data_IF_577845888244
#
_entry.id   IF_577845888244
#
_cell.length_a   1.000
_cell.length_b   1.000
_cell.length_c   1.000
_cell.angle_alpha   90.00
_cell.angle_beta   90.00
_cell.angle_gamma   90.00
#
_symmetry.space_group_name_H-M   'P 1'
#
loop_
_entity.id
_entity.type
_entity.pdbx_description
1 polymer ?
#
# COMPACT_ATOMS: atom_id res chain seq x y z
N UNK A 1 9.16 27.70 -14.81
CA UNK A 1 10.32 27.45 -14.50
C UNK A 1 10.91 25.84 -14.87
N UNK A 2 12.53 26.16 -14.58
CA UNK A 2 13.23 24.66 -15.16
C UNK A 2 14.17 24.26 -13.97
N UNK A 3 14.54 23.28 -13.54
CA UNK A 3 15.53 22.55 -13.12
C UNK A 3 15.28 20.97 -12.94
N UNK A 4 16.87 20.43 -12.27
CA UNK A 4 17.00 19.05 -12.27
C UNK A 4 17.03 18.68 -10.86
N UNK A 5 17.26 17.23 -11.04
CA UNK A 5 17.08 16.36 -9.36
C UNK A 5 17.13 15.07 -10.26
N UNK A 6 17.85 14.49 -9.06
CA UNK A 6 18.26 12.65 -8.97
C UNK A 6 16.90 12.49 -8.38
N UNK A 7 16.32 11.22 -8.36
CA UNK A 7 15.62 10.49 -7.27
C UNK A 7 16.53 9.69 -6.73
N UNK A 8 16.43 9.74 -5.29
CA UNK A 8 16.42 8.91 -4.83
C UNK A 8 15.88 7.96 -4.01
N UNK A 9 15.96 6.86 -3.35
CA UNK A 9 16.22 5.77 -2.95
C UNK A 9 14.45 5.70 -1.67
N UNK A 10 14.91 7.11 -1.41
CA UNK A 10 13.84 7.51 0.14
C UNK A 10 12.93 8.04 -0.54
N UNK A 11 12.99 8.65 -1.60
CA UNK A 11 11.98 9.64 -2.44
C UNK A 11 11.37 9.23 -3.16
N UNK A 12 11.75 7.87 -3.80
CA UNK A 12 10.68 6.87 -4.11
C UNK A 12 9.73 5.59 -3.41
N UNK A 13 10.27 5.46 -2.55
CA UNK A 13 9.71 5.42 -1.31
C UNK A 13 8.76 5.93 -0.36
N UNK A 14 8.85 7.09 -0.43
CA UNK A 14 7.70 8.47 0.16
C UNK A 14 6.69 8.48 -0.81
N UNK A 15 7.21 8.06 -2.13
CA UNK A 15 6.26 8.46 -3.52
C UNK A 15 5.04 7.32 -3.09
N UNK A 16 5.97 6.08 -3.15
CA UNK A 16 4.66 5.01 -2.83
C UNK A 16 4.08 5.12 -2.05
N UNK A 17 4.43 5.22 -0.50
CA UNK A 17 3.72 5.53 0.78
C UNK A 17 2.56 6.73 0.14
N UNK A 18 2.59 7.84 -0.53
CA UNK A 18 1.82 9.07 -0.55
C UNK A 18 1.14 8.15 -1.99
N UNK A 19 1.63 7.60 -2.80
CA UNK A 19 0.24 7.21 -3.24
C UNK A 19 -0.73 6.38 -2.53
N UNK A 20 -0.40 5.26 -1.82
CA UNK A 20 -1.15 4.44 -1.17
C UNK A 20 -2.22 5.44 -0.38
N UNK A 21 -1.24 6.11 0.26
CA UNK A 21 -2.27 7.09 1.47
C UNK A 21 -3.62 7.67 0.91
N UNK A 22 -3.78 7.92 -0.73
CA UNK A 22 -4.71 8.54 -0.78
C UNK A 22 -5.71 7.75 -1.87
N UNK A 23 -6.18 6.79 -1.90
CA UNK A 23 -6.95 5.83 -2.69
C UNK A 23 -7.39 4.63 -1.94
N UNK A 24 -6.27 3.94 -1.14
CA UNK A 24 -5.82 2.46 -1.12
C UNK A 24 -6.35 2.33 0.36
N UNK A 25 -6.54 3.60 1.87
CA UNK A 25 -7.26 3.25 2.83
C UNK A 25 -8.51 2.77 2.76
N UNK A 26 -9.37 3.29 1.89
CA UNK A 26 -10.90 2.73 2.28
C UNK A 26 -11.39 1.24 1.23
N UNK A 27 -10.23 1.39 0.41
CA UNK A 27 -10.35 -0.64 -0.35
C UNK A 27 -9.50 -1.06 0.36
N UNK A 28 -7.88 -1.04 1.21
CA UNK A 28 -7.61 -1.80 2.36
C UNK A 28 -8.60 -1.93 3.50
N UNK A 29 -9.43 -0.88 3.86
CA UNK A 29 -10.40 -0.97 4.99
C UNK A 29 -11.35 -1.98 4.73
N UNK A 30 -11.88 -2.14 3.45
CA UNK A 30 -13.19 -2.62 2.94
C UNK A 30 -12.56 -3.99 2.62
N UNK A 31 -11.21 -4.58 2.36
CA UNK A 31 -10.64 -5.88 2.25
C UNK A 31 -10.25 -6.69 3.68
N UNK A 32 -9.71 -5.49 4.94
CA UNK A 32 -9.54 -5.73 5.71
C UNK A 32 -10.96 -6.36 6.65
N UNK A 33 -12.08 -5.80 6.60
CA UNK A 33 -13.77 -6.26 7.36
C UNK A 33 -14.08 -7.39 6.22
N UNK A 34 -13.73 -7.38 4.87
CA UNK A 34 -14.09 -8.25 4.35
C UNK A 34 -13.32 -9.93 4.68
N UNK A 35 -12.36 -9.57 4.98
CA UNK A 35 -11.59 -10.78 5.41
C UNK A 35 -12.00 -11.05 6.86
N UNK A 36 -11.70 -9.88 7.62
CA UNK A 36 -12.38 -10.81 8.86
C UNK A 36 -13.36 -11.12 9.41
N UNK A 37 -14.69 -10.88 8.11
CA UNK A 37 -15.71 -11.12 8.02
C UNK A 37 -16.02 -13.08 7.78
N UNK A 38 -15.43 -13.12 6.85
CA UNK A 38 -14.58 -14.14 6.28
C UNK A 38 -14.49 -15.10 7.52
N UNK A 39 -13.21 -14.74 7.98
CA UNK A 39 -12.73 -15.48 9.27
C UNK A 39 -13.48 -15.48 10.57
N UNK A 40 -14.96 -14.82 10.54
CA UNK A 40 -15.72 -14.90 11.41
C UNK A 40 -16.82 -15.98 11.21
N UNK A 41 -17.05 -15.89 9.69
CA UNK A 41 -17.78 -16.86 9.19
C UNK A 41 -17.71 -18.13 9.42
N UNK A 42 -15.82 -18.66 8.77
CA UNK A 42 -15.21 -19.67 9.13
C UNK A 42 -15.65 -20.64 10.21
N UNK A 43 -15.10 -19.44 11.82
CA UNK A 43 -15.48 -19.95 12.89
C UNK A 43 -16.85 -20.37 13.55
N UNK A 44 -17.58 -19.59 12.94
CA UNK A 44 -18.50 -19.97 13.33
C UNK A 44 -19.55 -20.88 12.44
N UNK A 45 -18.95 -21.27 11.47
CA UNK A 45 -19.39 -22.65 10.46
C UNK A 45 -18.81 -23.88 11.30
N UNK A 46 -17.49 -23.88 11.38
CA UNK A 46 -16.44 -24.80 12.40
C UNK A 46 -17.18 -24.90 13.73
N UNK A 47 -17.72 -24.25 14.27
CA UNK A 47 -18.82 -24.54 15.75
C UNK A 47 -19.73 -24.86 15.60
N UNK A 48 -20.63 -24.47 14.80
CA UNK A 48 -21.64 -25.26 14.37
C UNK A 48 -21.92 -26.46 13.55
N UNK A 49 -21.24 -27.04 13.13
CA UNK A 49 -20.50 -28.74 12.46
C UNK A 49 -20.27 -29.21 13.58
N UNK A 50 -19.25 -28.65 14.45
CA UNK A 50 -18.82 -30.06 15.49
C UNK A 50 -20.07 -29.92 16.67
N UNK A 51 -21.03 -28.74 17.12
CA UNK A 51 -22.10 -28.59 17.53
C UNK A 51 -23.44 -29.93 17.44
N UNK A 52 -23.38 -29.78 15.98
CA UNK A 52 -24.33 -31.26 15.45
C UNK A 52 -24.13 -32.87 15.16
N UNK A 53 -22.39 -33.01 15.58
CA UNK A 53 -21.85 -34.11 15.55
C UNK A 53 -21.63 -34.63 16.96
N UNK A 54 -21.90 -33.57 17.74
CA UNK A 54 -21.88 -34.16 19.36
C UNK A 54 -23.54 -34.52 19.85
N UNK A 55 -24.59 -34.41 19.12
CA UNK A 55 -25.55 -34.85 19.24
C UNK A 55 -26.32 -36.12 19.10
N UNK A 56 -25.15 -36.92 18.39
CA UNK A 56 -25.77 -37.86 17.71
C UNK A 56 -24.48 -39.37 18.38
N UNK A 57 -24.02 -38.95 19.17
CA UNK A 57 -23.03 -39.81 20.10
C UNK A 57 -23.92 -40.14 20.87
N UNK A 58 -24.50 -41.42 21.03
CA UNK A 58 -24.84 -42.38 22.06
C UNK A 58 -23.84 -42.61 23.66
N UNK A 59 -24.79 -42.57 24.64
CA UNK A 59 -24.58 -41.78 26.01
C UNK A 59 -23.61 -43.23 26.71
N UNK A 60 -22.74 -44.03 25.96
CA UNK A 60 -22.45 -45.19 26.43
C UNK A 60 -21.08 -45.00 26.67
N UNK A 61 -20.21 -43.71 26.21
CA UNK A 61 -18.97 -43.77 25.75
C UNK A 61 -18.07 -42.54 27.08
N UNK A 62 -19.17 -42.10 27.92
CA UNK A 62 -18.67 -40.88 28.55
C UNK A 62 -17.96 -41.11 30.04
N UNK A 63 -17.93 -42.61 30.55
CA UNK A 63 -17.11 -42.69 31.54
C UNK A 63 -15.75 -42.91 31.77
N UNK A 64 -14.85 -42.14 30.78
CA UNK A 64 -13.43 -42.64 30.75
C UNK A 64 -12.64 -41.51 30.14
N UNK A 65 -12.83 -40.37 30.37
CA UNK A 65 -12.25 -39.32 29.82
C UNK A 65 -12.16 -37.90 31.45
N UNK A 66 -12.15 -38.32 32.16
CA UNK A 66 -12.05 -37.63 33.42
C UNK A 66 -10.83 -37.67 34.34
N UNK A 67 -9.75 -37.61 33.40
CA UNK A 67 -8.86 -37.29 34.05
C UNK A 67 -7.15 -36.22 32.92
N UNK A 68 -7.74 -35.46 32.98
CA UNK A 68 -6.36 -34.24 32.72
C UNK A 68 -6.71 -32.88 32.57
N UNK A 69 -6.93 -31.74 33.30
CA UNK A 69 -8.09 -30.68 33.72
C UNK A 69 -7.43 -29.36 32.64
N UNK A 70 -7.71 -29.53 31.80
CA UNK A 70 -7.44 -28.99 30.48
C UNK A 70 -8.80 -28.41 29.72
N UNK A 71 -9.64 -27.08 30.21
CA UNK A 71 -10.75 -26.67 29.41
C UNK A 71 -10.52 -27.26 28.41
N UNK A 72 -12.03 -27.69 28.17
CA UNK A 72 -12.64 -28.46 26.52
C UNK A 72 -12.47 -27.16 25.97
N UNK A 73 -13.28 -26.15 26.21
CA UNK A 73 -13.29 -24.61 25.66
C UNK A 73 -11.94 -24.24 24.94
N UNK A 74 -11.22 -23.95 26.06
CA UNK A 74 -10.24 -23.79 25.84
C UNK A 74 -9.40 -24.12 24.54
N UNK A 75 -9.20 -25.75 24.42
CA UNK A 75 -8.53 -26.10 23.79
C UNK A 75 -8.89 -26.41 22.50
N UNK A 76 -10.54 -26.33 22.12
CA UNK A 76 -11.44 -25.78 20.99
C UNK A 76 -11.09 -24.42 20.35
N UNK A 77 -10.99 -23.19 20.75
CA UNK A 77 -10.43 -22.22 20.80
C UNK A 77 -8.97 -22.06 20.19
N UNK A 78 -7.97 -22.43 21.13
CA UNK A 78 -6.73 -22.49 20.54
C UNK A 78 -6.69 -23.43 18.77
N UNK A 79 -7.40 -25.03 18.96
CA UNK A 79 -7.35 -25.44 17.40
C UNK A 79 -7.71 -24.46 16.06
N UNK A 80 -8.89 -23.44 16.88
CA UNK A 80 -9.36 -23.50 15.64
C UNK A 80 -8.64 -21.97 15.24
N UNK A 81 -8.46 -21.01 16.21
CA UNK A 81 -8.15 -19.35 16.18
C UNK A 81 -6.25 -19.55 15.66
N UNK A 82 -5.78 -20.71 16.04
CA UNK A 82 -4.27 -21.04 16.08
C UNK A 82 -3.94 -20.62 14.56
N UNK A 83 -4.62 -21.25 13.54
CA UNK A 83 -4.10 -21.00 12.54
C UNK A 83 -4.19 -20.15 11.56
N UNK A 84 -5.05 -18.97 12.33
CA UNK A 84 -5.67 -18.02 11.60
C UNK A 84 -5.06 -16.85 12.34
N UNK A 85 -4.16 -16.97 13.57
CA UNK A 85 -3.88 -15.88 13.89
C UNK A 85 -1.96 -15.54 13.37
N UNK A 86 -1.62 -17.13 12.64
CA UNK A 86 -0.54 -17.54 12.04
C UNK A 86 -0.96 -16.45 10.77
N UNK A 87 -1.86 -17.45 9.96
CA UNK A 87 -2.01 -16.71 8.73
C UNK A 87 -2.01 -15.22 8.61
N UNK A 88 -2.60 -14.36 9.61
CA UNK A 88 -2.87 -12.75 9.87
C UNK A 88 -1.03 -12.55 10.27
N UNK A 89 -0.21 -12.94 11.20
CA UNK A 89 1.03 -12.76 11.17
C UNK A 89 1.69 -12.56 10.05
N UNK A 90 1.58 -13.66 9.47
CA UNK A 90 2.21 -13.77 8.07
C UNK A 90 2.08 -13.01 6.92
N UNK A 91 0.32 -12.65 7.12
CA UNK A 91 0.13 -11.88 6.02
C UNK A 91 0.54 -9.78 6.31
N UNK A 92 0.64 -9.64 7.42
CA UNK A 92 0.82 -8.76 8.62
C UNK A 92 2.43 -8.67 7.98
N UNK A 93 3.36 -9.50 8.11
CA UNK A 93 4.49 -9.56 8.16
C UNK A 93 4.86 -9.25 6.22
N UNK A 94 4.45 -10.36 5.42
CA UNK A 94 4.67 -9.85 4.10
C UNK A 94 4.46 -8.06 3.42
N UNK A 95 3.29 -7.64 4.16
CA UNK A 95 3.02 -6.28 3.87
C UNK A 95 3.59 -4.90 4.19
N UNK A 96 4.03 -5.79 5.84
CA UNK A 96 4.73 -4.24 6.40
C UNK A 96 6.68 -4.62 6.23
N UNK A 97 6.96 -5.90 5.60
CA UNK A 97 8.71 -5.91 5.14
C UNK A 97 9.15 -6.32 4.00
N UNK A 98 7.99 -7.13 3.10
CA UNK A 98 8.52 -7.89 1.98
C UNK A 98 7.96 -6.21 0.88
N UNK A 99 6.87 -5.38 0.99
CA UNK A 99 6.75 -4.93 0.16
C UNK A 99 7.40 -3.71 -0.18
N UNK A 100 7.69 -2.50 1.08
CA UNK A 100 9.37 -1.75 0.92
C UNK A 100 10.67 -2.72 0.23
N UNK A 101 10.77 -4.10 0.39
CA UNK A 101 12.19 -4.66 -0.02
C UNK A 101 12.05 -4.78 -1.55
N UNK A 102 10.65 -5.17 -2.09
CA UNK A 102 10.08 -5.46 -2.92
C UNK A 102 10.79 -3.77 -4.14
N UNK A 103 10.23 -3.05 -3.45
CA UNK A 103 9.73 -1.45 -4.28
C UNK A 103 12.08 -1.16 -4.45
N UNK A 104 12.16 -1.52 -3.29
CA UNK A 104 13.82 -0.90 -3.35
C UNK A 104 14.33 -2.14 -4.68
N UNK A 105 13.90 -3.40 -4.45
CA UNK A 105 14.64 -3.99 -5.82
C UNK A 105 14.32 -3.44 -7.15
N UNK A 106 13.16 -2.59 -7.23
CA UNK A 106 12.67 -2.26 -8.81
C UNK A 106 13.37 -0.95 -8.70
N UNK A 107 13.77 0.06 -7.87
CA UNK A 107 14.36 1.44 -8.08
C UNK A 107 15.81 0.84 -8.44
N UNK A 108 16.41 -0.01 -7.61
CA UNK A 108 18.04 -0.63 -8.27
C UNK A 108 18.03 -1.55 -9.27
N UNK A 109 16.78 -2.09 -9.61
CA UNK A 109 16.87 -2.80 -11.38
C UNK A 109 16.95 -1.83 -12.19
N UNK A 110 16.14 -0.32 -11.89
CA UNK A 110 15.81 0.24 -13.12
C UNK A 110 16.86 1.36 -13.28
N UNK A 111 17.55 1.53 -14.27
CA UNK A 111 18.60 2.45 -14.45
C UNK A 111 18.24 3.86 -14.77
N UNK A 112 16.47 3.33 -15.54
CA UNK A 112 15.51 5.41 -15.61
C UNK A 112 15.77 5.90 -14.38
N UNK A 113 15.56 5.14 -12.93
CA UNK A 113 14.97 5.71 -12.08
C UNK A 113 16.48 6.54 -11.47
N UNK A 114 17.34 6.23 -11.67
CA UNK A 114 18.93 6.24 -11.57
C UNK A 114 19.10 7.75 -12.00
N UNK A 115 18.80 8.31 -12.75
CA UNK A 115 19.36 9.31 -14.00
C UNK A 115 18.92 10.51 -13.29
N UNK A 116 19.52 11.48 -13.70
CA UNK A 116 19.16 13.11 -13.81
C UNK A 116 18.30 13.30 -14.51
N UNK A 117 17.16 13.58 -14.05
CA UNK A 117 15.96 14.43 -14.96
C UNK A 117 15.92 15.80 -14.76
N UNK A 118 16.00 16.17 -15.53
CA UNK A 118 15.89 17.72 -16.15
C UNK A 118 14.25 18.04 -16.68
N UNK A 119 13.77 18.67 -15.87
CA UNK A 119 12.02 19.06 -15.90
C UNK A 119 11.94 20.51 -16.61
N UNK A 120 10.92 20.95 -17.29
CA UNK A 120 10.77 22.15 -17.17
C UNK A 120 8.91 22.31 -17.12
N UNK A 121 8.63 23.11 -16.50
CA UNK A 121 7.11 23.33 -15.61
C UNK A 121 6.80 24.42 -16.32
N UNK A 122 5.92 24.32 -17.43
CA UNK A 122 5.17 25.61 -18.01
C UNK A 122 3.42 25.45 -17.34
N UNK A 123 2.68 26.52 -17.85
CA UNK A 123 1.37 26.48 -17.59
C UNK A 123 0.61 25.65 -18.27
N UNK A 124 1.04 25.20 -19.54
CA UNK A 124 0.42 24.27 -20.09
C UNK A 124 0.66 22.57 -19.94
N UNK A 125 2.61 22.96 -19.77
CA UNK A 125 2.78 21.36 -19.65
C UNK A 125 3.91 20.99 -19.06
N UNK A 126 3.91 20.02 -18.82
CA UNK A 126 5.40 19.60 -17.99
C UNK A 126 6.41 18.76 -19.25
N UNK A 127 7.45 18.93 -19.50
CA UNK A 127 8.25 18.46 -20.29
C UNK A 127 9.57 17.71 -19.22
N UNK A 128 10.18 16.45 -19.88
CA UNK A 128 10.89 15.80 -18.89
C UNK A 128 11.94 15.57 -19.78
N UNK A 129 13.22 15.32 -19.41
CA UNK A 129 14.24 14.61 -19.96
C UNK A 129 15.35 13.79 -19.14
N UNK A 130 15.85 13.05 -19.65
CA UNK A 130 16.49 12.30 -18.45
C UNK A 130 17.49 11.76 -19.34
N UNK A 131 18.89 11.68 -18.32
CA UNK A 131 20.19 11.44 -19.07
C UNK A 131 20.09 9.91 -19.80
N UNK A 132 19.23 9.15 -19.67
CA UNK A 132 19.28 8.14 -20.17
C UNK A 132 18.74 8.27 -21.47
N UNK A 133 18.42 9.61 -22.49
CA UNK A 133 17.73 9.60 -23.66
C UNK A 133 16.43 9.89 -23.44
N UNK A 134 15.32 9.34 -22.80
CA UNK A 134 14.32 9.57 -22.60
C UNK A 134 14.01 11.16 -22.22
N UNK A 135 12.79 11.50 -23.53
CA UNK A 135 12.50 12.94 -23.19
C UNK A 135 10.49 12.92 -23.28
N UNK A 136 10.10 13.68 -22.39
CA UNK A 136 8.66 13.17 -22.30
C UNK A 136 8.09 14.43 -22.65
N UNK A 137 6.92 15.46 -23.18
CA UNK A 137 6.17 16.28 -22.94
C UNK A 137 4.82 15.89 -22.82
N UNK A 138 4.15 16.94 -21.56
CA UNK A 138 2.84 15.77 -20.85
C UNK A 138 2.21 17.20 -21.14
N UNK A 139 0.74 17.31 -21.63
CA UNK A 139 -0.36 18.18 -21.08
C UNK A 139 -0.44 17.89 -19.73
N UNK A 140 -1.58 18.87 -18.74
CA UNK A 140 -1.72 19.17 -17.55
C UNK A 140 -3.02 18.16 -17.98
N UNK A 141 -4.11 18.66 -18.82
CA UNK A 141 -5.31 17.41 -19.38
C UNK A 141 -4.87 15.76 -19.07
N UNK A 142 -3.94 15.49 -19.20
CA UNK A 142 -3.54 14.03 -19.08
C UNK A 142 -3.10 13.29 -17.34
N UNK A 143 -3.19 14.31 -16.16
CA UNK A 143 -2.99 14.22 -15.05
C UNK A 143 -4.49 14.59 -14.15
N UNK A 144 -5.11 13.81 -12.93
CA UNK A 144 -5.92 13.53 -12.46
C UNK A 144 -5.71 14.37 -11.38
N UNK A 145 -4.41 14.47 -10.76
CA UNK A 145 -4.62 15.12 -9.61
C UNK A 145 -2.99 15.37 -9.19
N UNK A 146 -2.66 16.26 -8.09
CA UNK A 146 -1.10 16.22 -7.63
C UNK A 146 -1.12 16.20 -6.10
N UNK A 147 -0.36 15.65 -5.55
CA UNK A 147 -0.23 15.14 -4.27
C UNK A 147 1.37 15.66 -3.82
N UNK A 148 1.21 16.23 -2.39
CA UNK A 148 2.79 16.83 -1.94
C UNK A 148 3.15 16.08 -0.72
N UNK A 149 4.54 15.27 -0.47
CA UNK A 149 5.24 14.82 0.67
C UNK A 149 6.00 16.25 1.11
N UNK A 150 7.23 15.62 1.44
CA UNK A 150 8.04 16.31 2.29
C UNK A 150 9.28 16.77 1.42
N UNK A 151 9.63 15.79 0.64
CA UNK A 151 10.99 16.00 -0.16
C UNK A 151 10.35 15.47 -1.56
N UNK A 152 9.24 15.58 -2.12
CA UNK A 152 8.43 15.06 -3.11
C UNK A 152 7.06 15.64 -3.63
N UNK A 153 6.66 15.91 -4.78
CA UNK A 153 5.54 16.13 -5.43
C UNK A 153 4.83 14.88 -6.48
N UNK A 154 3.52 14.33 -6.25
CA UNK A 154 3.56 13.32 -7.32
C UNK A 154 2.52 14.25 -8.04
N UNK A 155 2.64 13.61 -9.43
CA UNK A 155 1.49 14.02 -10.38
C UNK A 155 0.75 12.57 -10.68
N UNK A 156 -0.53 12.60 -10.62
CA UNK A 156 -1.05 11.03 -10.77
C UNK A 156 -1.64 11.43 -11.82
N UNK A 157 -1.85 10.22 -13.36
CA UNK A 157 -2.27 10.26 -14.33
C UNK A 157 -3.41 10.04 -13.91
N UNK A 158 -4.31 9.91 -14.91
CA UNK A 158 -5.89 9.36 -15.09
C UNK A 158 -5.77 7.56 -15.02
N UNK A 159 -4.64 7.24 -15.64
CA UNK A 159 -4.34 5.52 -15.60
C UNK A 159 -3.95 5.22 -14.22
N UNK A 160 -3.89 5.89 -13.15
CA UNK A 160 -3.47 5.73 -11.80
C UNK A 160 -2.34 5.55 -11.82
N UNK A 161 -1.31 5.86 -13.14
CA UNK A 161 0.36 5.63 -12.68
C UNK A 161 0.59 7.19 -12.22
N UNK A 162 1.91 7.15 -12.12
CA UNK A 162 2.61 8.79 -11.22
C UNK A 162 3.49 9.21 -11.89
N UNK A 163 3.98 10.30 -11.84
CA UNK A 163 5.27 10.73 -12.42
C UNK A 163 5.59 11.46 -11.07
N UNK A 164 6.69 11.55 -10.49
CA UNK A 164 7.52 11.86 -9.60
C UNK A 164 8.54 12.88 -9.91
N UNK A 165 7.99 14.49 -8.61
CA UNK A 165 8.95 15.31 -9.35
C UNK A 165 9.58 15.38 -7.48
N UNK A 166 10.95 15.31 -8.00
CA UNK A 166 11.71 15.58 -6.66
C UNK A 166 12.06 17.00 -6.09
N UNK A 167 11.30 17.71 -5.17
CA UNK A 167 11.56 19.18 -4.48
C UNK A 167 12.78 18.96 -3.66
N UNK A 168 13.26 18.30 -2.67
CA UNK A 168 14.34 18.17 -1.77
C UNK A 168 15.26 19.57 -2.11
N UNK A 169 15.93 19.52 -3.24
CA UNK A 169 17.43 20.53 -3.88
C UNK A 169 16.52 21.87 -4.53
N UNK A 170 15.32 22.16 -4.69
CA UNK A 170 14.23 23.03 -4.26
C UNK A 170 14.24 24.08 -3.90
N UNK A 171 14.75 25.80 -3.71
CA UNK A 171 14.45 26.30 -2.99
C UNK A 171 12.86 26.94 -2.67
N UNK A 172 13.21 27.28 -1.59
CA UNK A 172 11.66 27.93 -1.12
C UNK A 172 10.59 28.57 -2.18
N UNK A 173 11.30 29.22 -2.65
CA UNK A 173 10.64 29.88 -2.92
C UNK A 173 10.28 29.41 -5.00
N UNK A 174 11.14 28.88 -5.16
CA UNK A 174 10.99 28.17 -6.35
C UNK A 174 10.01 26.66 -6.22
N UNK A 175 10.01 26.51 -4.92
CA UNK A 175 8.68 25.28 -4.11
C UNK A 175 7.55 25.73 -4.36
N UNK A 176 7.61 27.30 -3.93
CA UNK A 176 5.90 28.08 -4.18
C UNK A 176 5.38 28.01 -5.85
N UNK A 177 6.29 28.25 -6.17
CA UNK A 177 6.24 29.29 -7.88
C UNK A 177 5.72 27.47 -8.06
N UNK A 178 6.07 26.67 -7.97
CA UNK A 178 5.97 25.43 -8.78
C UNK A 178 4.37 24.78 -7.95
N UNK A 179 4.32 25.20 -6.65
CA UNK A 179 3.24 24.93 -5.73
C UNK A 179 1.52 25.74 -6.60
N UNK A 180 2.01 26.83 -6.89
CA UNK A 180 1.45 28.10 -7.69
C UNK A 180 0.58 27.59 -9.13
N UNK A 181 2.03 27.26 -9.99
CA UNK A 181 1.66 26.36 -11.15
C UNK A 181 0.73 24.86 -11.10
N UNK A 182 0.85 24.35 -9.71
CA UNK A 182 0.10 23.06 -10.09
C UNK A 182 -1.12 23.23 -9.38
N UNK A 183 -0.95 24.12 -8.51
CA UNK A 183 -2.42 24.52 -7.82
C UNK A 183 -3.52 25.09 -9.08
N UNK A 184 -2.58 25.58 -9.91
CA UNK A 184 -3.83 26.10 -11.11
C UNK A 184 -4.23 25.75 -12.21
N UNK A 185 -3.55 24.01 -12.56
CA UNK A 185 -3.34 23.21 -13.35
C UNK A 185 -4.56 22.42 -12.86
N UNK A 186 -3.58 21.93 -11.64
CA UNK A 186 -4.38 20.31 -11.33
C UNK A 186 -5.31 20.46 -9.94
N UNK A 187 -6.23 19.66 -9.39
CA UNK A 187 -6.77 20.09 -8.17
C UNK A 187 -5.54 19.00 -7.15
N UNK A 188 -5.60 19.39 -5.90
CA UNK A 188 -4.84 18.94 -4.76
C UNK A 188 -5.28 18.12 -4.22
N UNK A 189 -4.88 16.74 -4.17
CA UNK A 189 -5.91 15.73 -3.17
C UNK A 189 -4.74 15.34 -1.78
#
# INVERSE_FOLDING_TARGET
MEFSYRISEAEYLQAAKLKLKGGSRARFLKLLLFWSLVVCLAVFFSVYHKSKQTSEVPAVQQESAEAVGSDPLANRLVENVLPFTVLAGVWIFIMFKWMPMRLQRVYRKDPSMQGQYTVSVTPESVATQNTAGTSSKTGWNTYNYWREGKDVILLVFHSGSYFLLSVRELPDAQRDELRGILTAALPKK
#
